data_IF_897943936452
#
_entry.id   IF_897943936452
#
_cell.length_a   1.000
_cell.length_b   1.000
_cell.length_c   1.000
_cell.angle_alpha   90.00
_cell.angle_beta   90.00
_cell.angle_gamma   90.00
#
_symmetry.space_group_name_H-M   'P 1'
#
loop_
_entity.id
_entity.type
_entity.pdbx_description
1 polymer ?
#
# COMPACT_ATOMS: atom_id res chain seq x y z
N UNK A 1 3.32 1.41 3.64
CA UNK A 1 3.73 2.03 2.39
C UNK A 1 4.24 1.72 1.48
N UNK A 2 3.35 2.73 0.02
CA UNK A 2 3.77 2.52 -1.60
C UNK A 2 3.42 3.56 -2.09
N UNK A 3 3.85 3.70 -3.85
CA UNK A 3 3.08 4.28 -4.72
C UNK A 3 2.45 3.45 -5.76
N UNK A 4 1.47 3.51 -6.21
CA UNK A 4 -0.01 3.24 -6.92
C UNK A 4 -0.37 3.80 -7.65
N UNK A 5 -0.41 3.13 -9.21
CA UNK A 5 -1.53 4.08 -10.17
C UNK A 5 -3.01 4.05 -9.39
N UNK A 6 -3.61 5.06 -9.91
CA UNK A 6 -4.65 5.03 -9.22
C UNK A 6 -6.05 4.25 -9.97
N UNK A 7 -5.34 3.85 -11.19
CA UNK A 7 -6.91 2.77 -11.69
C UNK A 7 -6.44 1.48 -11.22
N UNK A 8 -5.96 1.32 -10.59
CA UNK A 8 -5.22 0.10 -9.36
C UNK A 8 -5.58 -0.43 -8.65
N UNK A 9 -6.13 0.79 -7.37
CA UNK A 9 -5.77 0.87 -6.09
C UNK A 9 -7.10 -0.07 -5.55
N UNK A 10 -7.95 -0.20 -6.18
CA UNK A 10 -9.11 -1.40 -5.68
C UNK A 10 -8.53 -3.08 -5.62
N UNK A 11 -7.29 -3.11 -6.79
CA UNK A 11 -7.11 -4.38 -6.73
C UNK A 11 -5.68 -4.46 -5.67
N UNK A 12 -5.16 -3.35 -5.14
CA UNK A 12 -4.00 -3.13 -4.28
C UNK A 12 -4.71 -3.11 -2.46
N UNK A 13 -5.76 -2.93 -2.72
CA UNK A 13 -6.43 -2.90 -1.46
C UNK A 13 -7.37 -4.17 -0.73
N UNK A 14 -7.35 -5.04 -2.00
CA UNK A 14 -7.78 -6.11 -1.47
C UNK A 14 -6.85 -7.38 -1.61
N UNK A 15 -5.53 -6.88 -2.15
CA UNK A 15 -4.00 -7.28 -1.74
C UNK A 15 -3.56 -7.57 -0.19
N UNK A 16 -4.06 -6.10 0.22
CA UNK A 16 -3.48 -5.29 1.58
C UNK A 16 -4.50 -5.07 2.52
N UNK A 17 -4.88 -6.09 3.28
CA UNK A 17 -5.40 -6.19 4.44
C UNK A 17 -5.47 -5.45 5.51
N UNK A 18 -5.87 -3.98 5.50
CA UNK A 18 -5.35 -3.34 6.67
C UNK A 18 -6.23 -3.07 7.92
N UNK A 19 -5.69 -2.93 9.00
CA UNK A 19 -6.51 -2.63 10.23
C UNK A 19 -7.52 -1.93 9.92
N UNK A 20 -7.13 -1.04 9.36
CA UNK A 20 -8.62 0.61 9.01
C UNK A 20 -8.28 0.58 7.12
N UNK A 21 -8.99 1.41 6.79
CA UNK A 21 -8.97 2.06 5.43
C UNK A 21 -7.85 3.11 5.30
N UNK A 22 -7.17 2.49 3.55
CA UNK A 22 -5.60 3.12 3.59
C UNK A 22 -5.93 4.75 3.64
N UNK A 23 -4.74 5.33 3.65
CA UNK A 23 -4.84 6.94 3.64
C UNK A 23 -4.20 6.79 1.96
N UNK A 24 -4.98 7.35 1.46
CA UNK A 24 -4.46 7.70 -0.15
C UNK A 24 -3.89 9.14 -0.13
N UNK A 25 -3.23 9.47 -0.96
CA UNK A 25 -2.28 10.79 -1.04
C UNK A 25 -2.22 10.93 -2.38
N UNK A 26 -2.68 12.28 -2.98
CA UNK A 26 -2.48 12.36 -4.47
C UNK A 26 -0.22 12.94 -4.49
N UNK A 27 -0.02 12.63 -5.75
CA UNK A 27 0.87 12.86 -5.73
C UNK A 27 1.52 14.41 -6.38
N UNK A 28 2.34 15.15 -5.63
CA UNK A 28 2.57 16.60 -6.24
C UNK A 28 2.93 16.64 -7.55
N UNK A 29 3.31 15.96 -8.48
CA UNK A 29 3.36 16.11 -9.78
C UNK A 29 2.88 14.94 -11.00
N UNK A 30 2.44 13.93 -10.26
CA UNK A 30 2.33 12.97 -10.76
C UNK A 30 0.52 12.34 -10.60
N UNK A 31 -0.67 13.20 -11.64
CA UNK A 31 -2.06 12.69 -10.89
C UNK A 31 -2.39 11.12 -11.33
N UNK A 32 -1.45 10.32 -12.57
CA UNK A 32 -1.97 9.38 -12.35
C UNK A 32 -1.83 8.03 -11.17
N UNK A 33 -0.52 8.77 -10.43
CA UNK A 33 -0.28 7.75 -9.21
C UNK A 33 -0.82 8.33 -7.66
N UNK A 34 -0.65 7.76 -6.77
CA UNK A 34 -1.28 7.84 -5.47
C UNK A 34 -0.07 7.08 -4.33
N UNK A 35 0.36 7.97 -3.53
CA UNK A 35 0.80 7.03 -2.21
C UNK A 35 -0.13 6.47 -1.20
N UNK A 36 -0.15 5.52 -0.97
CA UNK A 36 -1.19 4.72 0.07
C UNK A 36 0.06 4.18 1.64
N UNK A 37 -0.58 4.61 2.46
CA UNK A 37 -0.05 4.41 3.70
C UNK A 37 -1.27 3.81 4.31
N UNK A 38 -0.87 2.39 5.23
CA UNK A 38 -1.74 1.67 5.53
C UNK A 38 -0.76 0.52 6.53
N UNK A 39 -2.09 0.14 7.78
CA UNK A 39 -1.40 -0.62 8.11
C UNK A 39 -1.52 -2.19 8.03
N UNK A 40 -1.16 -3.22 7.71
CA UNK A 40 -1.61 -4.38 7.35
C UNK A 40 -1.83 -5.57 8.65
N UNK A 41 -2.95 -5.98 8.72
CA UNK A 41 -3.50 -6.95 10.12
C UNK A 41 -2.70 -8.02 9.85
N UNK A 42 -1.91 -8.63 8.88
CA UNK A 42 -1.74 -9.69 8.56
C UNK A 42 0.43 -9.61 8.07
N UNK A 43 0.96 -10.68 8.40
CA UNK A 43 2.33 -10.80 8.10
C UNK A 43 2.40 -10.05 6.24
N UNK A 44 2.96 -9.43 5.74
CA UNK A 44 3.28 -9.12 4.45
C UNK A 44 4.03 -10.42 3.98
N UNK A 45 4.08 -11.01 3.16
CA UNK A 45 4.62 -12.26 2.59
C UNK A 45 5.42 -11.71 1.27
N UNK A 46 6.82 -11.92 0.86
CA UNK A 46 7.08 -11.75 -0.29
C UNK A 46 6.29 -11.75 -1.73
N UNK A 47 5.53 -12.98 -1.55
CA UNK A 47 4.47 -13.05 -2.61
C UNK A 47 3.59 -11.79 -2.88
N UNK A 48 3.32 -11.39 -1.88
CA UNK A 48 1.99 -10.61 -1.88
C UNK A 48 3.03 -9.03 -2.38
N UNK A 49 4.29 -9.05 -2.30
CA UNK A 49 5.50 -7.47 -2.15
C UNK A 49 5.66 -7.94 -4.27
N UNK A 50 5.72 -9.08 -4.21
CA UNK A 50 5.38 -9.42 -5.96
C UNK A 50 4.15 -9.04 -6.85
N UNK A 51 3.14 -9.57 -6.39
CA UNK A 51 1.72 -9.39 -6.79
C UNK A 51 1.90 -7.60 -7.33
N UNK A 52 1.71 -6.59 -5.60
CA UNK A 52 1.98 -5.28 -5.75
C UNK A 52 2.76 -4.97 -7.45
N UNK A 53 3.86 -5.73 -6.97
CA UNK A 53 5.07 -4.92 -8.39
C UNK A 53 4.13 -5.25 -9.57
N UNK A 54 3.47 -6.73 -9.38
CA UNK A 54 3.06 -6.68 -11.17
C UNK A 54 1.37 -5.62 -11.11
N UNK A 55 0.87 -5.38 -9.94
CA UNK A 55 -0.10 -4.00 -9.97
C UNK A 55 0.57 -3.04 -10.60
N UNK A 56 1.90 -2.67 -10.57
CA UNK A 56 2.38 -1.37 -10.93
C UNK A 56 2.57 -0.55 -9.54
N UNK A 57 2.66 -1.09 -8.54
CA UNK A 57 3.34 -0.60 -7.30
C UNK A 57 4.70 -0.84 -7.27
N UNK A 58 5.02 0.79 -6.60
CA UNK A 58 6.80 1.01 -6.61
C UNK A 58 6.89 1.93 -5.25
N UNK A 59 8.14 1.82 -4.76
CA UNK A 59 8.71 2.72 -3.68
C UNK A 59 8.24 1.56 -2.21
N UNK A 60 7.86 0.70 -2.05
CA UNK A 60 7.24 -0.19 -1.41
C UNK A 60 8.02 -0.28 0.29
N UNK A 61 7.74 0.58 1.23
CA UNK A 61 8.45 0.56 2.16
C UNK A 61 7.46 -0.02 3.40
N UNK A 62 8.00 -1.31 4.00
CA UNK A 62 7.21 -1.97 5.21
C UNK A 62 8.63 -1.56 6.02
N UNK A 63 7.84 -1.09 7.24
CA UNK A 63 8.37 -0.61 8.55
C UNK A 63 7.45 -1.94 9.52
N UNK A 64 8.65 -2.02 10.65
CA UNK A 64 7.73 -3.01 11.69
C UNK A 64 7.23 -2.56 12.29
N UNK A 65 6.03 -2.17 13.45
CA UNK A 65 5.45 -1.18 14.08
C UNK A 65 5.79 -1.87 15.77
N UNK A 66 6.86 -0.98 16.34
CA UNK A 66 7.10 -1.20 17.95
C UNK A 66 5.93 -1.70 19.01
N UNK A 67 5.24 -0.19 18.76
CA UNK A 67 3.77 -0.53 19.79
C UNK A 67 2.56 0.39 19.00
N UNK A 68 1.74 0.28 18.94
CA UNK A 68 0.42 0.71 18.55
C UNK A 68 -0.73 1.27 19.66
N UNK A 69 -1.17 2.02 19.50
CA UNK A 69 -2.03 2.35 20.44
C UNK A 69 -3.43 3.11 20.06
N UNK A 70 -4.77 2.66 20.71
CA UNK A 70 -5.97 2.76 20.26
C UNK A 70 -6.73 3.85 20.68
#
# INVERSE_FOLDING_TARGET
MLHAPTDRLDQIKDLLPGAEDPTVMPLSQDKTRVAIHLVSSENLFWETMEQLKELGASSILVLPIEKMME
#
